data_IF_538046804976
#
_entry.id   IF_538046804976
#
_cell.length_a   1.000
_cell.length_b   1.000
_cell.length_c   1.000
_cell.angle_alpha   90.00
_cell.angle_beta   90.00
_cell.angle_gamma   90.00
#
_symmetry.space_group_name_H-M   'P 1'
#
loop_
_entity.id
_entity.type
_entity.pdbx_description
1 polymer ?
#
# COMPACT_ATOMS: atom_id res chain seq x y z
N UNK A 1 -4.86 -21.31 -15.91
CA UNK A 1 -4.70 -20.53 -14.31
C UNK A 1 -3.39 -19.69 -14.53
N UNK A 2 -2.95 -18.62 -15.53
CA UNK A 2 -1.98 -18.28 -15.85
C UNK A 2 -2.10 -16.88 -14.41
N UNK A 3 -1.34 -16.83 -13.64
CA UNK A 3 -1.57 -16.02 -12.58
C UNK A 3 -0.16 -15.23 -12.17
N UNK A 4 0.84 -15.25 -12.86
CA UNK A 4 1.62 -14.37 -13.49
C UNK A 4 2.27 -13.51 -14.97
N UNK A 5 1.16 -12.97 -14.83
CA UNK A 5 1.05 -11.86 -15.98
C UNK A 5 0.32 -10.61 -15.58
N UNK A 6 1.49 -9.63 -14.77
CA UNK A 6 0.85 -8.30 -14.56
C UNK A 6 1.07 -8.65 -13.25
N UNK A 7 1.62 -7.68 -12.01
CA UNK A 7 1.16 -7.72 -10.73
C UNK A 7 0.00 -7.29 -10.59
N UNK A 8 -1.02 -7.45 -10.10
CA UNK A 8 -2.07 -7.16 -9.07
C UNK A 8 -1.78 -6.95 -7.86
N UNK A 9 -1.20 -5.41 -7.59
CA UNK A 9 -0.58 -4.91 -6.46
C UNK A 9 -1.30 -5.06 -5.30
N UNK A 10 -2.93 -4.89 -5.81
CA UNK A 10 -3.86 -4.96 -4.92
C UNK A 10 -4.01 -5.99 -3.72
N UNK A 11 -4.11 -7.49 -5.22
CA UNK A 11 -4.19 -8.03 -4.75
C UNK A 11 -3.22 -9.09 -3.70
N UNK A 12 -1.89 -8.49 -4.61
CA UNK A 12 -0.89 -8.84 -2.94
C UNK A 12 -0.84 -7.98 -1.98
N UNK A 13 -1.20 -6.88 -1.93
CA UNK A 13 -1.27 -6.21 -0.40
C UNK A 13 -2.77 -6.62 0.21
N UNK A 14 -3.72 -6.95 -0.25
CA UNK A 14 -5.10 -7.76 0.53
C UNK A 14 -4.10 -9.03 0.99
N UNK A 15 -3.46 -10.25 0.82
CA UNK A 15 -2.99 -11.33 0.90
C UNK A 15 -2.22 -10.97 1.97
N UNK A 16 -1.29 -9.63 2.23
CA UNK A 16 -0.45 -9.38 2.93
C UNK A 16 -1.61 -9.10 4.71
N UNK A 17 -2.60 -8.27 4.02
CA UNK A 17 -3.35 -7.61 5.53
C UNK A 17 -3.89 -8.93 6.09
N UNK A 18 -4.63 -9.54 4.92
CA UNK A 18 -5.06 -10.81 5.89
C UNK A 18 -4.33 -11.79 6.83
N UNK A 19 -2.46 -11.63 6.15
CA UNK A 19 -1.90 -12.81 6.89
C UNK A 19 -1.21 -12.00 8.20
N UNK A 20 -1.24 -10.45 7.83
CA UNK A 20 -0.99 -9.71 9.46
C UNK A 20 -2.19 -9.95 10.30
N UNK A 21 -3.35 -10.64 9.93
CA UNK A 21 -4.58 -10.74 10.80
C UNK A 21 -5.49 -9.26 11.68
N UNK A 22 -5.51 -8.39 10.11
CA UNK A 22 -6.01 -6.77 10.16
C UNK A 22 -7.63 -7.22 10.71
N UNK A 23 -8.19 -6.14 11.71
CA UNK A 23 -9.20 -6.40 11.76
C UNK A 23 -10.45 -5.93 10.30
N UNK A 24 -10.14 -4.96 9.28
CA UNK A 24 -10.41 -5.10 8.22
C UNK A 24 -9.66 -5.53 7.07
N UNK A 25 -9.30 -6.27 6.60
CA UNK A 25 -7.89 -6.24 5.70
C UNK A 25 -8.01 -6.00 4.13
N UNK A 26 -9.57 -6.00 4.01
CA UNK A 26 -9.77 -5.47 2.64
C UNK A 26 -9.40 -3.35 2.69
N UNK A 27 -10.24 -2.58 3.51
CA UNK A 27 -9.69 -1.53 3.89
C UNK A 27 -8.53 -1.40 3.93
N UNK A 28 -7.13 -1.85 4.66
CA UNK A 28 -6.03 -1.76 4.81
C UNK A 28 -5.82 -1.54 3.36
N UNK A 29 -5.78 -2.76 2.85
CA UNK A 29 -5.48 -3.09 1.12
C UNK A 29 -5.49 -2.01 0.57
N UNK A 30 -6.66 -1.08 0.00
CA UNK A 30 -7.08 -0.15 -0.46
C UNK A 30 -6.93 1.23 -0.28
N UNK A 31 -6.30 1.73 1.18
CA UNK A 31 -5.47 2.54 1.51
C UNK A 31 -4.01 2.48 1.63
N UNK A 32 -3.91 1.50 1.22
CA UNK A 32 -2.11 1.21 1.08
C UNK A 32 -2.10 1.34 -0.33
N UNK A 33 -2.71 0.27 -1.08
CA UNK A 33 -2.42 0.78 -2.98
C UNK A 33 -2.59 2.13 -3.07
N UNK A 34 -3.78 3.05 -2.63
CA UNK A 34 -3.72 4.73 -2.90
C UNK A 34 -2.81 5.21 -2.72
N UNK A 35 -2.28 4.77 -1.81
CA UNK A 35 -1.20 5.26 -1.00
C UNK A 35 0.00 5.56 -1.69
N UNK A 36 0.47 4.22 -2.33
CA UNK A 36 1.50 3.86 -3.22
C UNK A 36 1.49 4.31 -4.73
N UNK A 37 -0.07 4.57 -4.75
CA UNK A 37 -0.52 5.01 -6.21
C UNK A 37 -0.14 6.49 -6.80
N UNK A 38 -0.59 7.16 -5.34
CA UNK A 38 -0.73 8.54 -5.05
C UNK A 38 0.99 8.72 -4.60
N UNK A 39 1.48 8.41 -4.32
CA UNK A 39 3.35 8.37 -4.07
C UNK A 39 4.13 8.21 -5.11
N UNK A 40 3.82 7.37 -5.97
CA UNK A 40 4.47 7.53 -7.32
C UNK A 40 3.96 8.22 -8.51
N UNK A 41 2.91 8.72 -8.71
CA UNK A 41 2.46 9.60 -9.51
C UNK A 41 3.19 11.09 -8.64
N UNK A 42 2.60 11.63 -7.47
CA UNK A 42 3.53 12.48 -6.91
C UNK A 42 4.94 12.96 -6.83
N UNK A 43 5.75 11.51 -6.58
CA UNK A 43 6.81 12.13 -6.59
C UNK A 43 7.16 12.04 -8.37
N UNK A 44 6.58 11.77 -9.39
CA UNK A 44 6.91 12.10 -10.83
C UNK A 44 6.51 13.47 -11.20
N UNK A 45 5.38 14.18 -10.72
CA UNK A 45 5.31 15.87 -11.05
C UNK A 45 5.71 16.49 -9.91
N UNK A 46 6.35 15.98 -8.55
CA UNK A 46 6.86 17.29 -7.82
C UNK A 46 8.52 16.70 -7.98
N UNK A 47 9.23 15.83 -8.94
CA UNK A 47 10.18 15.60 -8.52
C UNK A 47 11.03 15.59 -7.39
N UNK A 48 10.48 15.42 -6.19
CA UNK A 48 10.54 15.45 -4.55
C UNK A 48 11.40 13.46 -4.36
N UNK A 49 12.37 13.90 -3.73
CA UNK A 49 13.03 12.67 -3.37
C UNK A 49 12.98 12.22 -2.36
N UNK A 50 12.10 12.86 -1.48
CA UNK A 50 11.62 12.64 -0.09
C UNK A 50 10.52 12.06 0.03
N UNK A 51 9.29 11.60 -1.63
CA UNK A 51 8.26 11.02 -1.44
C UNK A 51 8.40 9.89 -0.72
N UNK A 52 9.09 9.16 -1.60
CA UNK A 52 9.38 7.37 -1.14
C UNK A 52 9.12 7.41 0.42
N UNK A 53 9.83 8.20 1.18
CA UNK A 53 10.43 7.71 2.54
C UNK A 53 9.04 8.61 3.36
N UNK A 54 8.30 9.43 2.63
CA UNK A 54 7.08 10.12 3.42
C UNK A 54 6.20 9.47 3.03
N UNK A 55 5.60 8.87 2.24
CA UNK A 55 4.78 7.23 1.53
C UNK A 55 5.23 6.27 2.49
N UNK A 56 6.25 5.84 3.03
CA UNK A 56 6.62 4.78 4.14
C UNK A 56 6.13 4.83 5.41
N UNK A 57 6.44 6.48 5.70
CA UNK A 57 5.87 6.65 6.95
C UNK A 57 4.14 6.92 7.20
N UNK A 58 3.97 7.07 6.38
CA UNK A 58 2.23 7.12 6.47
C UNK A 58 1.66 5.39 6.16
N UNK A 59 2.29 4.75 5.34
CA UNK A 59 1.73 2.99 5.63
C UNK A 59 2.06 2.99 6.55
N UNK A 60 3.23 2.94 7.41
CA UNK A 60 3.56 2.33 8.77
C UNK A 60 2.51 2.73 9.48
N UNK A 61 2.01 4.09 9.70
CA UNK A 61 0.81 4.53 10.59
C UNK A 61 -0.29 3.77 10.48
N UNK A 62 -0.90 3.78 9.21
CA UNK A 62 -1.90 3.11 8.62
C UNK A 62 -2.02 1.35 8.80
N UNK A 63 -0.71 0.36 8.86
CA UNK A 63 -0.87 -0.67 9.62
C UNK A 63 -1.09 -0.63 10.86
N UNK A 64 -0.23 0.61 11.70
CA UNK A 64 -0.18 0.82 13.25
C UNK A 64 -1.74 0.49 13.71
N UNK A 65 -2.70 1.54 12.88
CA UNK A 65 -3.51 1.89 13.34
C UNK A 65 -4.64 0.39 13.13
N UNK A 66 -4.44 -0.20 12.28
CA UNK A 66 -5.07 -1.55 11.67
C UNK A 66 -5.24 -3.27 12.31
N UNK A 67 -3.37 -2.77 13.57
CA UNK A 67 -3.36 -4.07 14.09
C UNK A 67 -3.50 -3.89 15.42
N UNK A 68 -4.09 -2.56 15.82
CA UNK A 68 -3.88 -2.33 17.28
C UNK A 68 -5.69 -2.09 17.23
#
# INVERSE_FOLDING_TARGET
MDHLSGWDRQGDVLLLCEQAGTADPQELAEELALLLEGATVTAQVSQNPKTAKIAKRAAKALIEKAIS
#
